data_IF_901131148910
#
_entry.id   IF_901131148910
#
_cell.length_a   1.000
_cell.length_b   1.000
_cell.length_c   1.000
_cell.angle_alpha   90.00
_cell.angle_beta   90.00
_cell.angle_gamma   90.00
#
_symmetry.space_group_name_H-M   'P 1'
#
loop_
_entity.id
_entity.type
_entity.pdbx_description
1 polymer ?
#
# COMPACT_ATOMS: atom_id res chain seq x y z
N UNK A 1 0.96 11.60 -9.90
CA UNK A 1 0.23 10.91 -10.93
C UNK A 1 -1.22 11.11 -11.21
N UNK A 2 -1.43 11.27 -12.73
CA UNK A 2 -2.69 10.88 -13.47
C UNK A 2 -4.02 9.55 -13.42
N UNK A 3 -3.17 8.57 -13.10
CA UNK A 3 -3.54 7.51 -13.95
C UNK A 3 -4.29 6.43 -12.39
N UNK A 4 -4.99 5.48 -12.70
CA UNK A 4 -5.28 4.60 -11.74
C UNK A 4 -4.61 3.59 -11.16
N UNK A 5 -3.57 4.16 -10.87
CA UNK A 5 -2.72 2.81 -10.99
C UNK A 5 -2.57 1.99 -9.50
N UNK A 6 -2.39 0.92 -9.06
CA UNK A 6 -2.91 0.21 -7.40
C UNK A 6 -4.10 0.88 -7.41
N UNK A 7 -4.95 1.02 -7.90
CA UNK A 7 -6.27 0.93 -7.78
C UNK A 7 -6.70 -0.27 -6.63
N UNK A 8 -6.23 -1.62 -7.07
CA UNK A 8 -6.88 -2.49 -6.89
C UNK A 8 -6.72 -3.08 -5.07
N UNK A 9 -7.21 -3.64 -4.19
CA UNK A 9 -6.58 -3.97 -3.00
C UNK A 9 -5.38 -5.09 -3.51
N UNK A 10 -3.92 -5.21 -2.42
CA UNK A 10 -2.52 -5.54 -2.84
C UNK A 10 -2.08 -5.31 -1.80
N UNK A 11 -0.90 -6.29 -1.76
CA UNK A 11 0.35 -6.16 -0.61
C UNK A 11 1.29 -6.01 -2.01
N UNK A 12 2.57 -4.90 -1.75
CA UNK A 12 3.42 -5.25 -2.46
C UNK A 12 4.70 -6.06 -1.58
N UNK A 13 5.38 -6.80 -3.00
CA UNK A 13 6.68 -7.55 -3.05
C UNK A 13 7.75 -6.77 -2.03
N UNK A 14 7.66 -6.61 -1.26
CA UNK A 14 8.70 -6.05 -0.34
C UNK A 14 8.91 -6.26 1.17
N UNK A 15 9.91 -6.21 1.91
CA UNK A 15 9.74 -6.42 3.41
C UNK A 15 8.91 -5.25 4.11
N UNK A 16 9.30 -4.49 3.67
CA UNK A 16 8.69 -2.82 4.43
C UNK A 16 8.61 -1.83 3.42
N UNK A 17 7.05 -0.76 2.98
CA UNK A 17 7.71 0.17 2.50
C UNK A 17 6.89 1.53 3.36
N UNK A 18 7.78 2.06 3.38
CA UNK A 18 6.83 3.84 3.89
C UNK A 18 6.30 4.31 2.22
N UNK A 19 4.83 4.89 3.17
CA UNK A 19 3.80 5.45 2.13
C UNK A 19 3.38 6.89 3.15
N UNK A 20 3.56 7.96 2.08
CA UNK A 20 2.61 9.20 2.75
C UNK A 20 2.33 10.03 1.26
N UNK A 21 1.37 10.40 0.95
CA UNK A 21 0.40 11.14 0.39
C UNK A 21 0.53 12.86 0.95
N UNK A 22 1.34 13.98 0.12
CA UNK A 22 1.02 15.27 0.49
C UNK A 22 0.35 16.03 -0.08
N UNK A 23 -0.19 15.53 -1.29
CA UNK A 23 -1.62 16.64 -2.16
C UNK A 23 -2.24 15.28 -2.44
N UNK A 24 -3.85 15.56 -2.50
CA UNK A 24 -5.11 14.38 -2.71
C UNK A 24 -4.90 13.76 -1.95
N UNK A 25 -6.14 12.69 -2.23
CA UNK A 25 -6.83 11.71 -1.52
C UNK A 25 -5.56 10.50 -1.19
N UNK A 26 -5.09 10.02 0.52
CA UNK A 26 -4.10 9.33 0.65
C UNK A 26 -4.51 7.79 0.71
N UNK A 27 -3.79 6.77 1.24
CA UNK A 27 -3.77 5.50 0.59
C UNK A 27 -4.86 4.40 1.46
N UNK A 28 -5.51 3.98 1.00
CA UNK A 28 -6.77 3.12 1.71
C UNK A 28 -5.97 1.83 1.89
N UNK A 29 -6.36 1.75 3.38
CA UNK A 29 -6.18 0.38 4.09
C UNK A 29 -7.15 -0.81 4.47
N UNK A 30 -6.92 -1.86 4.43
CA UNK A 30 -7.69 -2.67 5.20
C UNK A 30 -7.14 -3.13 6.65
N UNK A 31 -7.91 -3.08 7.74
CA UNK A 31 -7.92 -3.89 8.93
C UNK A 31 -7.44 -5.67 8.63
N UNK A 32 -7.07 -6.32 9.73
CA UNK A 32 -7.00 -7.55 9.69
C UNK A 32 -8.18 -8.68 9.11
N UNK A 33 -9.61 -7.59 9.61
CA UNK A 33 -10.83 -8.50 9.62
C UNK A 33 -11.30 -8.22 8.05
N UNK A 34 -10.80 -7.37 7.84
CA UNK A 34 -11.57 -6.65 6.28
C UNK A 34 -10.53 -6.99 5.09
N UNK A 35 -9.12 -7.43 5.37
CA UNK A 35 -8.01 -8.07 4.54
C UNK A 35 -8.34 -10.20 4.47
N UNK A 36 -8.77 -10.40 5.76
CA UNK A 36 -9.40 -11.58 5.70
C UNK A 36 -10.58 -12.03 4.95
N UNK A 37 -11.47 -10.49 4.47
CA UNK A 37 -12.84 -10.82 4.36
C UNK A 37 -12.30 -11.12 2.67
N UNK A 38 -11.00 -10.22 2.50
CA UNK A 38 -10.64 -9.91 0.83
C UNK A 38 -10.45 -11.65 0.48
N UNK A 39 -9.57 -12.16 1.19
CA UNK A 39 -8.93 -13.15 0.79
C UNK A 39 -9.61 -14.46 0.61
N UNK A 40 -11.08 -13.86 1.04
CA UNK A 40 -12.06 -14.87 1.32
C UNK A 40 -12.86 -15.01 0.03
N UNK A 41 -12.91 -13.67 -1.22
CA UNK A 41 -13.59 -13.32 -2.25
C UNK A 41 -14.08 -12.31 -1.78
N UNK A 42 -15.03 -11.38 -0.48
CA UNK A 42 -15.90 -10.81 0.13
C UNK A 42 -15.26 -9.39 -0.60
N UNK A 43 -16.37 -8.53 -0.27
CA UNK A 43 -15.66 -7.10 -0.51
C UNK A 43 -15.41 -6.86 0.37
N UNK A 44 -14.56 -5.46 1.34
CA UNK A 44 -13.90 -4.74 2.08
C UNK A 44 -15.23 -4.33 2.42
N UNK A 45 -16.44 -4.13 3.74
CA UNK A 45 -17.15 -3.28 4.30
C UNK A 45 -16.53 -1.89 5.08
N UNK A 46 -15.54 -2.20 5.28
CA UNK A 46 -14.59 -1.39 5.99
C UNK A 46 -13.65 -0.73 5.26
N UNK A 47 -13.22 0.35 5.07
CA UNK A 47 -12.22 0.65 4.26
C UNK A 47 -11.53 1.95 5.25
N UNK A 48 -10.31 1.83 5.31
CA UNK A 48 -9.66 3.11 6.44
C UNK A 48 -9.01 3.78 5.13
N UNK A 49 -8.82 5.17 5.49
CA UNK A 49 -7.32 6.19 4.63
C UNK A 49 -7.05 7.51 5.20
N UNK A 50 -5.67 6.90 4.78
CA UNK A 50 -4.93 7.53 5.61
C UNK A 50 -4.96 9.15 5.03
N UNK A 51 -4.91 10.40 6.03
CA UNK A 51 -4.64 11.77 5.92
C UNK A 51 -3.91 12.28 5.09
N UNK A 52 -4.11 13.28 4.11
CA UNK A 52 -2.55 14.03 3.51
C UNK A 52 -1.46 14.70 4.47
N UNK A 53 0.08 14.11 4.46
CA UNK A 53 0.54 13.98 5.49
C UNK A 53 1.23 13.01 6.47
N UNK A 54 0.00 12.11 6.42
CA UNK A 54 0.06 11.00 7.63
C UNK A 54 1.03 10.10 6.97
N UNK A 55 2.29 9.41 7.59
CA UNK A 55 3.05 8.27 7.53
C UNK A 55 2.86 7.22 7.69
N UNK A 56 3.00 6.17 6.91
CA UNK A 56 2.62 4.93 7.12
C UNK A 56 3.67 4.07 6.98
N UNK A 57 4.07 3.09 7.91
CA UNK A 57 4.71 2.18 7.59
C UNK A 57 4.12 0.62 7.40
N UNK A 58 4.04 0.17 5.93
CA UNK A 58 3.29 -1.11 5.40
C UNK A 58 4.08 -2.31 5.66
N UNK A 59 3.94 -3.40 5.87
CA UNK A 59 4.66 -5.19 6.06
C UNK A 59 4.12 -5.32 4.70
N UNK A 60 5.05 -5.36 3.85
CA UNK A 60 5.01 -6.72 2.56
C UNK A 60 5.18 -7.79 2.97
N UNK A 61 4.85 -7.98 1.49
CA UNK A 61 4.70 -9.94 1.42
C UNK A 61 6.17 -10.61 1.78
N UNK A 62 7.34 -9.99 1.43
CA UNK A 62 8.34 -10.70 2.20
C UNK A 62 8.79 -10.98 3.84
N UNK A 63 8.24 -10.33 4.34
CA UNK A 63 8.25 -10.40 5.60
C UNK A 63 7.23 -10.80 6.36
N UNK A 64 5.80 -11.22 6.07
CA UNK A 64 4.81 -11.85 7.05
C UNK A 64 4.41 -12.17 5.62
N UNK A 65 2.95 -13.53 6.34
CA UNK A 65 1.93 -14.18 5.72
C UNK A 65 1.22 -13.32 6.03
N UNK A 66 0.98 -12.05 7.05
CA UNK A 66 -0.07 -11.48 7.08
C UNK A 66 -0.13 -9.97 6.63
N UNK A 67 0.36 -9.87 5.63
CA UNK A 67 0.78 -8.32 4.57
C UNK A 67 -0.28 -7.42 5.16
N UNK A 68 0.26 -5.98 5.05
CA UNK A 68 -0.38 -4.33 4.84
C UNK A 68 -1.52 -4.79 3.62
N UNK A 69 -2.87 -4.88 3.71
CA UNK A 69 -3.67 -4.64 2.07
C UNK A 69 -4.07 -3.36 2.42
N UNK A 70 -3.69 -2.94 1.00
CA UNK A 70 -3.77 -1.65 0.67
C UNK A 70 -3.88 -1.12 -0.85
N UNK A 71 -4.69 0.07 -0.79
CA UNK A 71 -4.45 0.84 -2.50
C UNK A 71 -4.30 2.22 -2.04
N UNK A 72 -3.77 2.60 -3.65
CA UNK A 72 -4.18 4.14 -4.05
C UNK A 72 -6.08 4.18 -4.15
N UNK A 73 -6.47 4.95 -3.66
CA UNK A 73 -8.16 5.44 -3.78
C UNK A 73 -8.41 5.84 -5.59
N UNK A 74 -9.01 5.08 -6.28
CA UNK A 74 -9.72 5.67 -7.15
C UNK A 74 -10.00 6.74 -7.52
N UNK A 75 -8.91 7.72 -8.43
CA UNK A 75 -9.25 9.06 -8.67
C UNK A 75 -9.21 9.49 -10.01
N UNK A 76 -9.71 8.56 -10.90
CA UNK A 76 -9.11 8.91 -12.31
C UNK A 76 -10.83 9.65 -13.28
N UNK A 77 -11.61 9.70 -12.32
CA UNK A 77 -13.06 10.28 -12.59
C UNK A 77 -13.31 11.47 -11.95
N UNK A 78 -12.30 11.93 -10.67
CA UNK A 78 -12.43 12.95 -10.14
C UNK A 78 -11.79 13.90 -10.72
N UNK A 79 -10.83 14.10 -10.75
CA UNK A 79 -9.86 15.18 -11.55
C UNK A 79 -9.01 15.57 -10.76
N UNK A 80 -9.26 15.22 -9.50
CA UNK A 80 -7.96 15.39 -8.42
C UNK A 80 -6.24 14.79 -8.98
N UNK A 81 -5.54 15.50 -8.24
CA UNK A 81 -3.93 15.22 -8.60
C UNK A 81 -3.71 14.67 -7.32
N UNK A 82 -2.52 13.49 -7.15
CA UNK A 82 -1.75 13.27 -5.95
C UNK A 82 -0.51 12.97 -6.01
N UNK A 83 0.28 14.06 -4.77
CA UNK A 83 1.54 13.69 -4.41
C UNK A 83 1.84 12.90 -3.56
N UNK A 84 2.55 11.64 -4.11
CA UNK A 84 2.74 10.18 -3.30
C UNK A 84 4.47 10.39 -3.49
N UNK A 85 4.84 10.15 -2.09
CA UNK A 85 6.21 9.95 -1.48
C UNK A 85 5.86 7.95 -1.52
N UNK A 86 6.74 7.35 -2.06
CA UNK A 86 7.34 5.21 -1.48
C UNK A 86 8.44 5.76 -1.40
N UNK A 87 8.64 5.25 -0.18
CA UNK A 87 10.26 4.66 -0.06
C UNK A 87 10.21 3.33 0.70
N UNK A 88 11.27 2.42 0.05
CA UNK A 88 11.38 0.79 -0.55
C UNK A 88 12.94 0.83 0.91
N UNK A 89 12.99 0.13 1.66
CA UNK A 89 14.21 -0.23 2.22
C UNK A 89 15.02 -0.89 1.14
N UNK A 90 16.49 -0.38 1.25
CA UNK A 90 17.39 -0.93 0.30
C UNK A 90 17.34 -2.43 0.56
N UNK A 91 16.79 -3.34 -0.71
CA UNK A 91 17.62 -4.72 -0.51
C UNK A 91 18.90 -5.21 -0.67
N UNK A 92 19.72 -5.45 0.31
CA UNK A 92 21.00 -6.17 -0.11
C UNK A 92 21.01 -6.75 -1.13
N UNK A 93 21.61 -6.28 -1.99
CA UNK A 93 22.07 -7.33 -3.55
C UNK A 93 22.26 -8.62 -2.96
N UNK A 94 21.63 -9.32 -3.45
CA UNK A 94 21.66 -10.93 -2.84
C UNK A 94 23.94 -10.87 -3.61
N UNK A 95 24.93 -10.54 -2.77
CA UNK A 95 25.81 -10.63 -3.39
C UNK A 95 26.84 -11.14 -1.78
N UNK A 96 27.17 -12.28 -2.31
CA UNK A 96 28.52 -13.23 -1.72
C UNK A 96 28.23 -13.64 -0.37
N UNK A 97 27.52 -14.86 -0.19
CA UNK A 97 28.16 -15.91 0.61
C UNK A 97 29.97 -15.73 0.39
N UNK A 98 30.30 -14.96 1.75
CA UNK A 98 32.18 -15.05 1.89
C UNK A 98 31.90 -17.07 2.27
N UNK A 99 33.09 -17.53 1.48
CA UNK A 99 33.41 -19.30 1.51
C UNK A 99 33.73 -19.25 2.82
#
# INVERSE_FOLDING_TARGET
MTTDSCRKFHADYVRARLITTYVGPGTDWLDSREAEALARGAQPARINRMQAGDVGIFKGKLATLHPAIHRSPPISATGETRLLLVLNPVEAAHGRRAA
#
